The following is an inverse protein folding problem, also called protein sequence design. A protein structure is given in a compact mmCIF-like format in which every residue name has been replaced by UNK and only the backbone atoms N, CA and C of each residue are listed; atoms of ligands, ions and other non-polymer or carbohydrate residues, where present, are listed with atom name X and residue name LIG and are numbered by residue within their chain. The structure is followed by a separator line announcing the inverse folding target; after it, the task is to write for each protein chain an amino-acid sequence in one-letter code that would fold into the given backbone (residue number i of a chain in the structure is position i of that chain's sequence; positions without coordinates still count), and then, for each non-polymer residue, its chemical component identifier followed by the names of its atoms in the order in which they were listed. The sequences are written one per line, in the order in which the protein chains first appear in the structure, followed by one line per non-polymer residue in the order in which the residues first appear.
data_IF_953776407847
#
_entry.id   IF_953776407847
#
_cell.length_a   1.000
_cell.length_b   1.000
_cell.length_c   1.000
_cell.angle_alpha   90.00
_cell.angle_beta   90.00
_cell.angle_gamma   90.00
#
_symmetry.space_group_name_H-M   'P 1'
#
loop_
_entity.id
_entity.type
_entity.pdbx_description
1 polymer ?
#
# COMPACT_ATOMS: atom_id res chain seq x y z
N UNK A 1 23.49 16.46 -68.89
CA UNK A 1 22.90 16.17 -67.82
C UNK A 1 23.17 16.73 -66.66
N UNK A 2 22.12 17.56 -66.21
CA UNK A 2 22.09 18.50 -64.99
C UNK A 2 21.70 17.64 -63.74
N UNK A 3 22.92 17.36 -62.73
CA UNK A 3 22.22 17.05 -61.14
C UNK A 3 21.66 17.72 -60.29
N UNK A 4 20.51 17.88 -60.04
CA UNK A 4 19.79 18.64 -59.03
C UNK A 4 20.08 18.05 -57.73
N UNK A 5 20.68 19.28 -56.87
CA UNK A 5 20.91 19.32 -55.59
C UNK A 5 20.05 19.15 -54.56
N UNK A 6 19.48 18.08 -54.29
CA UNK A 6 18.57 18.39 -53.48
C UNK A 6 18.84 19.33 -52.03
N UNK A 7 18.50 20.49 -51.42
CA UNK A 7 18.39 21.12 -50.22
C UNK A 7 18.13 20.67 -49.12
N UNK A 8 18.82 19.97 -47.93
CA UNK A 8 18.09 19.33 -46.83
C UNK A 8 17.57 21.28 -45.99
N UNK A 9 16.61 20.52 -45.81
CA UNK A 9 15.70 21.50 -44.27
C UNK A 9 16.56 21.30 -43.20
N UNK A 10 17.13 22.58 -42.61
CA UNK A 10 17.17 22.67 -41.49
C UNK A 10 15.66 22.76 -40.57
N UNK A 11 15.32 21.46 -39.97
CA UNK A 11 14.30 21.86 -38.87
C UNK A 11 15.07 22.51 -37.54
N UNK A 12 14.86 23.37 -37.48
CA UNK A 12 15.31 24.74 -36.60
C UNK A 12 14.28 24.26 -35.25
N UNK A 13 14.83 24.35 -34.64
CA UNK A 13 13.96 23.84 -32.92
C UNK A 13 13.74 25.44 -32.38
N UNK A 14 12.12 25.53 -32.42
CA UNK A 14 12.14 26.21 -31.81
C UNK A 14 11.97 26.74 -30.53
N UNK A 15 12.93 27.91 -29.68
CA UNK A 15 13.23 28.33 -28.28
C UNK A 15 11.52 28.43 -27.84
N UNK A 16 10.89 28.89 -28.08
CA UNK A 16 9.30 28.94 -28.01
C UNK A 16 8.79 27.86 -27.21
N UNK A 17 9.06 26.55 -27.71
CA UNK A 17 8.55 25.50 -27.41
C UNK A 17 9.30 24.80 -25.99
N UNK A 18 10.91 25.30 -26.07
CA UNK A 18 11.71 24.98 -24.55
C UNK A 18 11.16 25.83 -23.53
N UNK A 19 10.91 26.53 -24.16
CA UNK A 19 10.07 27.62 -22.77
C UNK A 19 9.11 27.01 -22.18
N UNK A 20 8.18 26.47 -22.88
CA UNK A 20 6.46 25.98 -22.93
C UNK A 20 6.73 25.06 -21.87
N UNK A 21 7.47 24.08 -22.51
CA UNK A 21 8.26 22.55 -21.23
C UNK A 21 9.03 23.19 -20.42
N UNK A 22 10.03 23.92 -20.30
CA UNK A 22 10.33 24.30 -18.66
C UNK A 22 9.03 24.43 -17.91
N UNK A 23 8.44 25.66 -18.14
CA UNK A 23 6.82 26.36 -17.56
C UNK A 23 6.36 24.86 -17.24
N UNK A 24 5.69 24.20 -18.49
CA UNK A 24 5.04 22.81 -17.39
C UNK A 24 5.68 22.36 -16.68
N UNK A 25 7.22 21.88 -16.56
CA UNK A 25 8.05 21.21 -15.89
C UNK A 25 7.78 21.63 -14.24
N UNK A 26 8.42 23.09 -14.42
CA UNK A 26 8.12 23.54 -13.19
C UNK A 26 6.75 23.77 -12.31
N UNK A 27 5.47 23.81 -13.24
CA UNK A 27 3.81 23.44 -12.45
C UNK A 27 4.24 21.97 -12.08
N UNK A 28 4.20 21.34 -12.48
CA UNK A 28 4.36 19.79 -12.76
C UNK A 28 5.07 19.58 -11.07
N UNK A 29 6.27 20.39 -10.79
CA UNK A 29 6.96 20.06 -9.59
C UNK A 29 6.75 20.35 -8.49
N UNK A 30 6.07 21.94 -8.89
CA UNK A 30 5.61 22.81 -8.00
C UNK A 30 4.19 22.23 -7.31
N UNK A 31 3.28 21.77 -8.28
CA UNK A 31 2.11 21.15 -8.15
C UNK A 31 2.69 19.94 -6.91
N UNK A 32 3.63 18.72 -7.31
CA UNK A 32 4.31 17.61 -6.81
C UNK A 32 4.56 18.26 -5.28
N UNK A 33 5.37 19.15 -5.28
CA UNK A 33 6.00 19.58 -4.32
C UNK A 33 4.55 20.14 -3.02
N UNK A 34 3.43 21.40 -3.87
CA UNK A 34 2.50 21.35 -2.90
C UNK A 34 1.66 20.36 -2.45
N UNK A 35 1.60 19.04 -3.43
CA UNK A 35 0.42 18.22 -2.74
C UNK A 35 1.33 17.25 -1.94
N UNK A 36 2.55 16.77 -2.15
CA UNK A 36 3.47 16.14 -1.16
C UNK A 36 3.44 16.68 0.12
N UNK A 37 3.54 17.99 0.18
CA UNK A 37 3.65 19.16 1.46
C UNK A 37 2.42 18.76 1.99
N UNK A 38 1.23 19.23 1.38
CA UNK A 38 0.21 18.90 1.99
C UNK A 38 -0.58 17.41 2.96
N UNK A 39 0.12 16.60 2.57
CA UNK A 39 -0.32 14.98 2.72
C UNK A 39 0.37 14.31 3.81
N UNK A 40 1.19 15.04 4.64
CA UNK A 40 1.52 14.76 6.12
C UNK A 40 0.01 14.50 6.65
N UNK A 41 -0.60 13.66 6.11
CA UNK A 41 -1.54 12.77 7.06
C UNK A 41 -0.92 12.23 8.50
N UNK A 42 -0.90 12.59 9.11
CA UNK A 42 -0.82 12.05 10.72
C UNK A 42 -1.27 10.94 11.17
N UNK A 43 -1.20 9.92 10.24
CA UNK A 43 -1.56 8.30 10.55
C UNK A 43 -1.09 7.95 12.18
N UNK A 44 -2.49 8.09 13.17
CA UNK A 44 -2.09 7.69 14.72
C UNK A 44 -1.02 6.72 14.64
N UNK A 45 0.51 6.82 15.32
CA UNK A 45 0.96 6.06 15.89
C UNK A 45 0.42 4.62 16.32
N UNK A 46 0.76 3.57 15.35
CA UNK A 46 0.86 2.45 16.26
C UNK A 46 2.67 2.27 16.81
N UNK A 47 2.67 3.18 17.74
CA UNK A 47 3.53 2.69 18.92
C UNK A 47 3.30 0.99 19.35
N UNK A 48 4.02 0.16 19.77
CA UNK A 48 3.95 -0.79 20.44
C UNK A 48 2.91 -0.53 21.32
N UNK A 49 1.69 -0.99 21.30
CA UNK A 49 0.39 -1.49 22.56
C UNK A 49 1.04 -1.68 23.62
N UNK A 50 1.17 -0.78 24.42
CA UNK A 50 1.83 -0.29 25.92
C UNK A 50 1.50 -1.66 26.16
N UNK A 51 2.06 -2.66 26.90
CA UNK A 51 1.70 -4.05 27.93
C UNK A 51 1.87 -5.36 27.11
N UNK A 52 2.56 -5.40 25.51
CA UNK A 52 3.43 -6.38 25.39
C UNK A 52 4.65 -6.67 24.75
N UNK A 53 5.49 -7.71 24.89
CA UNK A 53 6.77 -8.22 24.96
C UNK A 53 6.81 -9.01 23.46
N UNK A 54 7.71 -8.46 22.92
CA UNK A 54 8.18 -9.00 21.73
C UNK A 54 7.43 -10.54 21.17
N UNK A 55 7.87 -11.47 22.06
CA UNK A 55 8.02 -12.62 23.05
C UNK A 55 6.86 -13.08 22.80
N UNK A 56 5.63 -12.77 23.41
CA UNK A 56 4.51 -12.62 23.23
C UNK A 56 3.78 -12.60 22.19
N UNK A 57 3.89 -11.16 20.86
CA UNK A 57 3.47 -11.21 19.71
C UNK A 57 3.73 -12.55 19.17
N UNK A 58 5.05 -13.03 19.16
CA UNK A 58 5.60 -13.97 18.40
C UNK A 58 4.66 -15.38 18.79
N UNK A 59 4.70 -15.68 20.07
CA UNK A 59 3.90 -16.73 20.42
C UNK A 59 2.78 -16.76 19.65
N UNK A 60 1.59 -15.18 20.14
CA UNK A 60 0.45 -15.22 19.35
C UNK A 60 0.50 -15.68 18.35
N UNK A 61 1.12 -14.68 17.22
CA UNK A 61 0.83 -15.40 15.83
C UNK A 61 1.23 -16.30 15.62
N UNK A 62 2.16 -17.02 16.13
CA UNK A 62 2.43 -19.17 16.31
C UNK A 62 0.98 -19.65 16.89
N UNK A 63 0.49 -19.27 17.35
CA UNK A 63 -0.55 -19.79 17.86
C UNK A 63 -2.04 -19.53 17.26
N UNK A 64 -1.91 -18.43 16.70
CA UNK A 64 -3.40 -17.58 15.83
C UNK A 64 -2.97 -17.88 14.66
N UNK A 65 -2.14 -18.29 14.16
CA UNK A 65 -1.82 -17.80 12.66
C UNK A 65 -0.95 -18.51 11.33
N UNK A 66 -0.19 -19.37 12.51
CA UNK A 66 1.28 -20.26 11.79
C UNK A 66 0.62 -21.26 10.96
N UNK A 67 -0.37 -22.22 11.46
CA UNK A 67 -1.09 -23.01 10.44
C UNK A 67 -1.28 -22.63 8.95
N UNK A 68 -1.98 -21.32 9.30
CA UNK A 68 -2.97 -20.97 8.12
C UNK A 68 -1.74 -20.09 7.24
N UNK A 69 -0.91 -19.28 7.78
CA UNK A 69 0.30 -18.91 7.31
C UNK A 69 1.39 -19.81 6.23
N UNK A 70 1.51 -21.04 6.90
CA UNK A 70 2.32 -22.27 6.76
C UNK A 70 1.50 -22.57 5.20
N UNK A 71 0.44 -22.66 5.00
CA UNK A 71 -0.27 -23.83 4.36
C UNK A 71 -0.54 -22.75 3.33
N UNK A 72 -0.84 -20.87 3.34
CA UNK A 72 -1.17 -20.56 1.99
C UNK A 72 0.08 -19.70 1.67
N UNK A 73 1.23 -19.62 2.39
CA UNK A 73 2.90 -19.08 2.24
C UNK A 73 3.07 -20.38 1.20
N UNK A 74 2.87 -21.64 1.23
CA UNK A 74 3.34 -22.48 0.37
C UNK A 74 2.56 -22.78 -0.72
N UNK A 75 1.31 -22.20 -0.85
CA UNK A 75 0.30 -22.00 -2.27
C UNK A 75 0.75 -21.15 -2.82
N UNK A 76 1.26 -19.71 -2.60
CA UNK A 76 1.32 -18.44 -3.13
C UNK A 76 2.84 -18.19 -3.75
N UNK A 77 3.64 -19.15 -2.59
CA UNK A 77 4.99 -19.35 -3.44
C UNK A 77 5.71 -17.91 -2.55
N UNK A 78 5.58 -17.85 -1.13
CA UNK A 78 5.97 -17.13 -0.51
C UNK A 78 6.87 -17.08 1.12
N UNK A 79 7.47 -16.37 1.46
CA UNK A 79 7.74 -16.61 2.63
C UNK A 79 7.15 -16.72 3.78
N UNK A 80 6.91 -17.41 4.81
CA UNK A 80 5.99 -17.66 5.77
C UNK A 80 6.66 -16.97 6.78
N UNK A 81 7.77 -16.70 7.20
CA UNK A 81 8.31 -16.00 8.16
C UNK A 81 8.17 -14.35 7.97
N UNK A 82 7.87 -13.78 6.82
CA UNK A 82 7.92 -12.77 6.24
C UNK A 82 6.71 -12.17 6.68
N UNK A 83 5.68 -13.22 6.03
CA UNK A 83 4.10 -13.06 6.68
C UNK A 83 3.60 -13.12 8.02
N UNK A 84 4.51 -13.95 8.98
CA UNK A 84 4.33 -13.48 10.95
C UNK A 84 4.80 -12.55 10.92
N UNK A 85 6.31 -11.99 10.33
CA UNK A 85 6.88 -10.93 10.77
C UNK A 85 5.56 -9.78 10.70
N UNK A 86 5.26 -9.76 9.62
CA UNK A 86 4.19 -8.86 8.91
C UNK A 86 2.88 -8.64 10.29
N UNK A 87 2.33 -9.75 10.38
CA UNK A 87 1.55 -9.67 11.17
C UNK A 87 1.92 -9.26 12.42
N UNK A 88 3.20 -9.46 12.96
CA UNK A 88 3.42 -9.25 14.04
C UNK A 88 3.06 -7.22 14.12
N UNK A 89 3.50 -6.70 13.29
CA UNK A 89 3.52 -5.33 12.90
C UNK A 89 2.05 -4.89 12.86
N UNK A 90 1.34 -5.77 12.15
CA UNK A 90 0.10 -4.73 11.82
C UNK A 90 -0.53 -4.78 12.93
N UNK A 91 -1.21 -6.27 13.48
CA UNK A 91 -1.97 -6.76 14.63
C UNK A 91 -1.28 -7.25 15.96
N UNK A 92 -0.10 -7.41 15.94
CA UNK A 92 0.22 -7.72 16.97
C UNK A 92 0.07 -9.50 17.76
N UNK A 93 -0.18 -10.02 16.57
CA UNK A 93 -0.63 -11.43 16.35
C UNK A 93 -2.23 -11.67 16.70
N UNK A 94 -2.68 -10.83 17.42
CA UNK A 94 -4.41 -11.06 18.16
C UNK A 94 -5.33 -11.26 16.83
N UNK A 95 -6.01 -12.54 17.53
CA UNK A 95 -6.97 -13.20 16.79
C UNK A 95 -8.56 -12.82 17.69
N UNK A 96 -9.79 -11.99 17.38
CA UNK A 96 -9.59 -11.69 16.05
C UNK A 96 -8.65 -10.25 16.20
N UNK A 97 -8.25 -10.18 14.94
CA UNK A 97 -7.50 -8.99 14.64
C UNK A 97 -7.72 -7.35 14.58
N UNK A 98 -7.30 -5.82 15.40
CA UNK A 98 -7.89 -5.08 16.03
C UNK A 98 -8.30 -4.67 14.20
N UNK A 99 -9.31 -3.60 14.41
CA UNK A 99 -9.71 -2.84 13.20
C UNK A 99 -9.18 -1.48 12.98
N UNK A 100 -8.44 -0.51 12.18
CA UNK A 100 -8.35 1.01 12.10
C UNK A 100 -9.03 1.56 11.09
N UNK A 101 -9.70 2.89 11.44
CA UNK A 101 -10.75 3.95 10.86
C UNK A 101 -9.41 4.83 10.22
N UNK A 102 -10.00 5.21 8.71
CA UNK A 102 -8.55 5.74 8.42
C UNK A 102 -10.04 7.24 8.12
N UNK A 103 -10.00 8.23 8.65
CA UNK A 103 -10.68 9.48 8.11
C UNK A 103 -10.69 10.02 7.28
N UNK A 104 -9.32 10.05 6.48
CA UNK A 104 -8.84 10.60 5.55
C UNK A 104 -9.09 9.63 4.39
N UNK A 105 -9.19 8.67 4.50
CA UNK A 105 -10.00 7.77 3.32
C UNK A 105 -11.26 7.81 3.04
N UNK A 106 -11.92 7.62 4.02
CA UNK A 106 -13.19 7.77 4.39
C UNK A 106 -13.61 9.35 3.62
N UNK A 107 -12.99 10.26 3.91
CA UNK A 107 -13.02 11.87 3.48
C UNK A 107 -12.96 11.50 1.51
N UNK A 108 -12.09 10.92 1.05
CA UNK A 108 -11.83 10.66 -0.13
C UNK A 108 -12.59 9.74 -1.30
N UNK A 109 -13.01 8.46 -0.28
CA UNK A 109 -14.34 7.54 -0.72
C UNK A 109 -15.63 8.66 -1.21
N UNK A 110 -16.11 9.62 -0.27
CA UNK A 110 -17.03 10.49 0.05
C UNK A 110 -16.73 11.36 -1.35
N UNK A 111 -15.45 11.79 -1.66
CA UNK A 111 -15.92 12.72 -2.50
C UNK A 111 -15.89 12.28 -3.66
N UNK A 112 -14.99 10.56 -4.05
CA UNK A 112 -15.55 9.67 -5.20
C UNK A 112 -16.85 9.91 -5.50
N UNK A 113 -17.91 9.03 -4.08
CA UNK A 113 -18.83 8.76 -4.42
C UNK A 113 -20.18 10.14 -5.00
N UNK A 114 -19.58 11.10 -4.69
CA UNK A 114 -20.40 12.36 -4.80
C UNK A 114 -20.09 12.89 -5.92
N UNK A 115 -19.10 12.58 -7.04
CA UNK A 115 -18.47 12.98 -8.12
C UNK A 115 -17.12 14.21 -8.00
N UNK A 116 -17.02 15.03 -6.56
CA UNK A 116 -16.64 15.92 -6.70
C UNK A 116 -14.37 15.33 -6.90
N UNK A 117 -14.29 13.93 -7.11
CA UNK A 117 -13.30 13.43 -6.84
C UNK A 117 -13.31 12.24 -8.29
N UNK A 118 -12.27 11.99 -9.00
CA UNK A 118 -12.73 11.13 -10.25
C UNK A 118 -12.40 10.13 -9.76
N UNK A 119 -11.49 9.53 -9.10
CA UNK A 119 -10.90 8.75 -8.31
C UNK A 119 -10.14 8.23 -7.04
N UNK A 120 -10.10 7.68 -6.71
CA UNK A 120 -9.24 6.98 -5.33
C UNK A 120 -8.79 5.59 -5.21
N UNK A 121 -7.51 5.23 -5.26
CA UNK A 121 -7.16 4.35 -5.85
C UNK A 121 -7.79 3.25 -6.77
N UNK A 122 -7.81 4.13 -7.60
CA UNK A 122 -9.16 2.69 -8.79
C UNK A 122 -10.42 3.22 -8.38
N UNK A 123 -10.55 3.56 -7.26
CA UNK A 123 -11.96 2.93 -6.94
C UNK A 123 -12.58 4.22 -7.80
N UNK A 124 -13.99 4.26 -8.26
CA UNK A 124 -14.54 5.46 -8.98
C UNK A 124 -16.14 5.60 -8.93
N UNK A 125 -17.03 6.10 -8.98
CA UNK A 125 -18.10 6.43 -8.59
C UNK A 125 -19.00 5.45 -9.19
N UNK A 126 -18.73 4.81 -9.73
CA UNK A 126 -19.83 3.48 -10.17
C UNK A 126 -19.47 2.39 -9.25
N UNK A 127 -18.00 2.54 -8.81
CA UNK A 127 -17.81 1.14 -7.42
C UNK A 127 -18.40 1.68 -6.30
N UNK A 128 -19.24 3.05 -5.99
CA UNK A 128 -19.79 3.50 -4.70
C UNK A 128 -20.74 4.14 -4.88
N UNK A 129 -21.52 3.85 -6.34
CA UNK A 129 -23.44 4.64 -5.85
C UNK A 129 -23.96 4.29 -5.50
N UNK A 130 -24.22 2.95 -4.68
CA UNK A 130 -25.32 2.44 -3.80
C UNK A 130 -24.27 2.55 -2.10
N UNK A 131 -23.73 2.32 -2.19
CA UNK A 131 -22.88 2.55 -0.55
C UNK A 131 -23.31 3.63 0.55
N UNK A 132 -23.63 2.45 1.40
CA UNK A 132 -24.01 3.92 2.89
C UNK A 132 -23.15 4.87 2.81
N UNK A 133 -23.24 5.55 4.26
CA UNK A 133 -21.84 6.58 4.46
C UNK A 133 -21.14 5.31 5.61
N UNK A 134 -22.27 4.34 6.38
CA UNK A 134 -21.49 3.29 6.94
C UNK A 134 -20.57 2.27 5.84
N UNK A 135 -21.12 1.72 4.74
CA UNK A 135 -20.40 0.45 4.11
C UNK A 135 -19.09 1.99 3.31
N UNK A 136 -19.11 2.99 3.55
CA UNK A 136 -17.98 3.88 3.01
C UNK A 136 -16.87 4.14 4.20
N UNK A 137 -17.32 4.26 5.60
CA UNK A 137 -16.78 3.75 7.08
C UNK A 137 -15.91 2.63 6.97
N UNK A 138 -16.26 1.39 6.84
CA UNK A 138 -16.28 0.14 6.29
C UNK A 138 -14.97 -0.21 5.68
N UNK A 139 -15.09 0.84 4.13
CA UNK A 139 -14.23 0.47 3.16
C UNK A 139 -13.14 1.27 3.18
N UNK A 140 -13.39 2.72 4.26
CA UNK A 140 -12.23 3.03 4.91
C UNK A 140 -11.62 2.50 6.21
N UNK A 141 -11.84 1.77 6.03
CA UNK A 141 -11.34 0.88 7.61
C UNK A 141 -9.98 -0.35 7.07
N UNK A 142 -8.86 -0.53 8.01
CA UNK A 142 -8.54 -1.32 7.85
C UNK A 142 -8.79 -2.99 8.75
N UNK A 143 -8.72 -4.17 8.05
CA UNK A 143 -8.84 -5.61 8.63
C UNK A 143 -8.06 -6.22 8.71
N UNK A 144 -8.25 -7.27 9.24
CA UNK A 144 -7.58 -8.38 9.36
C UNK A 144 -6.41 -8.86 9.96
N UNK A 145 -5.36 -9.50 10.01
CA UNK A 145 -4.09 -9.92 10.52
C UNK A 145 -2.99 -8.65 9.28
N UNK A 146 -3.30 -8.71 8.38
CA UNK A 146 -2.38 -7.71 7.74
C UNK A 146 -2.88 -6.03 7.20
N UNK A 147 -4.25 -6.01 8.33
CA UNK A 147 -4.54 -4.44 8.25
C UNK A 147 -4.71 -4.01 6.60
N UNK A 148 -5.50 -5.05 6.09
CA UNK A 148 -5.73 -4.54 3.96
C UNK A 148 -6.75 -3.59 4.37
N UNK A 149 -6.57 -2.12 4.37
CA UNK A 149 -7.98 -1.65 3.68
C UNK A 149 -8.99 -2.06 3.13
N UNK A 150 -10.24 -1.39 4.05
CA UNK A 150 -11.22 -2.39 3.29
C UNK A 150 -12.26 -2.37 1.79
N UNK A 151 -11.74 -0.90 0.98
CA UNK A 151 -11.91 -0.74 0.15
C UNK A 151 -11.12 -1.22 -0.96
N UNK A 152 -10.06 -2.47 -0.82
CA UNK A 152 -9.49 -3.22 -1.42
C UNK A 152 -10.21 -4.79 -1.85
N UNK A 153 -11.23 -4.91 -0.98
CA UNK A 153 -11.93 -5.84 -1.35
C UNK A 153 -12.70 -5.27 -2.77
N UNK A 154 -13.19 -4.36 -2.83
CA UNK A 154 -13.78 -4.24 -4.77
C UNK A 154 -12.53 -4.56 -5.38
N UNK A 155 -11.10 -4.05 -5.67
CA UNK A 155 -10.32 -4.22 -6.11
C UNK A 155 -10.37 -6.22 -6.72
N UNK A 156 -10.30 -6.56 -5.56
CA UNK A 156 -10.23 -8.33 -5.42
C UNK A 156 -11.64 -9.34 -5.50
N UNK A 157 -12.67 -8.23 -5.59
CA UNK A 157 -13.92 -8.81 -6.13
C UNK A 157 -14.19 -10.06 -4.61
N UNK A 158 -14.02 -9.35 -3.36
CA UNK A 158 -14.51 -10.32 -2.44
C UNK A 158 -15.40 -9.10 -1.29
N UNK A 159 -16.31 -10.24 -0.61
CA UNK A 159 -17.24 -9.33 0.34
C UNK A 159 -16.00 -8.53 1.63
N UNK A 160 -16.24 -7.75 2.61
CA UNK A 160 -16.23 -7.39 3.14
C UNK A 160 -15.86 -8.41 4.92
N UNK A 161 -16.58 -8.87 4.98
CA UNK A 161 -16.69 -10.19 5.82
C UNK A 161 -15.47 -11.02 5.70
N UNK A 162 -15.19 -11.39 4.49
CA UNK A 162 -14.30 -12.63 3.86
C UNK A 162 -12.74 -11.74 4.37
N UNK A 163 -12.36 -10.41 4.28
CA UNK A 163 -11.58 -9.83 5.17
C UNK A 163 -11.63 -9.79 6.56
N UNK A 164 -12.57 -9.97 7.57
CA UNK A 164 -13.06 -9.80 8.96
C UNK A 164 -13.30 -11.61 9.39
N UNK A 165 -13.65 -12.38 8.32
CA UNK A 165 -13.51 -13.93 8.92
C UNK A 165 -12.33 -14.66 9.06
N UNK A 166 -12.31 -16.25 9.13
CA UNK A 166 -10.89 -17.38 8.80
C UNK A 166 -10.72 -17.15 7.60
N UNK A 167 -11.30 -16.29 6.85
CA UNK A 167 -10.76 -16.50 5.58
C UNK A 167 -9.87 -15.30 4.74
N UNK A 168 -9.21 -14.45 6.09
CA UNK A 168 -8.95 -12.94 6.05
C UNK A 168 -7.14 -12.87 6.14
N UNK A 169 -6.74 -14.33 6.22
CA UNK A 169 -5.11 -14.97 6.37
C UNK A 169 -5.15 -15.34 4.90
N UNK A 170 -5.99 -15.76 4.04
CA UNK A 170 -5.81 -16.03 2.68
C UNK A 170 -6.15 -15.12 1.88
N UNK A 171 -7.13 -14.16 2.04
CA UNK A 171 -6.80 -12.70 1.03
C UNK A 171 -6.25 -12.26 1.26
N UNK A 172 -5.45 -11.86 2.83
CA UNK A 172 -4.85 -10.95 2.82
C UNK A 172 -3.75 -11.12 2.22
N UNK A 173 -3.07 -12.20 2.25
CA UNK A 173 -2.03 -13.28 1.70
C UNK A 173 -1.61 -13.37 0.12
N UNK A 174 -2.81 -13.54 -0.70
CA UNK A 174 -3.44 -13.29 -2.30
C UNK A 174 -3.41 -11.68 -2.34
N UNK A 175 -3.95 -10.51 -1.62
CA UNK A 175 -3.59 -9.38 -2.06
C UNK A 175 -2.07 -9.09 -1.98
N UNK A 176 -1.21 -9.55 -0.84
CA UNK A 176 0.19 -9.30 -1.04
C UNK A 176 0.37 -10.31 -2.07
N UNK A 177 0.66 -10.95 -2.90
CA UNK A 177 1.12 -11.90 -3.43
C UNK A 177 1.09 -10.78 -5.19
N UNK A 178 -0.39 -10.48 -5.04
CA UNK A 178 -0.95 -9.84 -6.74
C UNK A 178 0.12 -8.12 -6.48
N UNK A 179 -0.24 -7.31 -5.42
CA UNK A 179 0.42 -6.23 -5.28
C UNK A 179 1.82 -6.42 -5.10
N UNK A 180 2.71 -6.89 -4.77
CA UNK A 180 4.41 -7.33 -4.40
C UNK A 180 5.11 -8.88 -4.50
N UNK A 181 4.42 -9.76 -4.28
CA UNK A 181 4.90 -10.67 -4.67
C UNK A 181 5.78 -11.28 -4.80
N UNK A 182 6.06 -10.77 -6.32
CA UNK A 182 7.45 -10.86 -6.42
C UNK A 182 8.90 -9.82 -6.17
N UNK A 183 8.89 -9.41 -5.19
CA UNK A 183 9.24 -8.68 -3.97
C UNK A 183 9.71 -9.95 -3.43
N UNK A 184 9.00 -10.68 -2.97
CA UNK A 184 9.20 -11.47 -1.80
C UNK A 184 9.76 -12.88 -2.44
N UNK A 185 9.48 -13.28 -3.48
CA UNK A 185 10.01 -14.42 -4.12
C UNK A 185 11.40 -14.33 -4.77
N UNK A 186 12.12 -12.85 -4.82
CA UNK A 186 13.46 -12.26 -4.79
C UNK A 186 14.12 -12.13 -3.54
N UNK A 187 13.57 -12.43 -2.56
CA UNK A 187 14.08 -12.16 -1.42
C UNK A 187 14.22 -10.42 -0.97
N UNK A 188 13.56 -9.55 -2.07
CA UNK A 188 13.72 -8.54 -1.47
C UNK A 188 13.08 -7.93 -0.05
N UNK A 189 12.70 -8.59 1.11
CA UNK A 189 12.08 -8.40 2.05
C UNK A 189 12.04 -6.70 2.48
N UNK A 190 13.13 -5.99 2.29
CA UNK A 190 13.11 -4.51 2.93
C UNK A 190 12.49 -3.62 1.83
N UNK A 191 11.87 -3.82 0.65
CA UNK A 191 11.07 -3.71 -0.42
C UNK A 191 10.09 -3.56 0.16
N UNK A 192 9.48 -4.71 0.32
CA UNK A 192 7.87 -5.64 0.94
C UNK A 192 7.47 -4.91 1.91
N UNK A 193 8.15 -4.97 2.90
CA UNK A 193 7.82 -4.09 4.14
C UNK A 193 7.40 -2.53 3.86
N UNK A 194 8.55 -1.87 2.88
CA UNK A 194 8.28 -1.17 3.01
C UNK A 194 6.82 -0.41 1.65
N UNK A 195 6.81 -1.35 1.13
CA UNK A 195 5.47 -1.76 -0.40
C UNK A 195 4.32 -1.64 0.82
N UNK A 196 4.16 -2.66 1.45
CA UNK A 196 3.08 -2.83 2.59
C UNK A 196 2.20 -1.61 3.60
N UNK A 197 3.69 -0.79 4.00
CA UNK A 197 3.22 0.25 4.78
C UNK A 197 2.74 1.69 3.58
N UNK A 198 3.48 2.08 2.68
CA UNK A 198 3.10 3.01 1.78
C UNK A 198 3.18 3.08 0.52
N UNK A 199 2.92 1.91 0.16
CA UNK A 199 2.52 1.69 -1.82
C UNK A 199 3.49 1.88 -2.30
N UNK A 200 5.15 1.92 -2.10
CA UNK A 200 6.71 2.16 -2.58
C UNK A 200 7.49 1.12 -2.39
N UNK A 201 8.44 0.61 -3.03
CA UNK A 201 9.53 0.38 -2.76
C UNK A 201 10.21 1.02 -1.72
N UNK A 202 11.48 0.90 -0.73
CA UNK A 202 12.49 1.43 0.04
C UNK A 202 13.04 2.31 -0.69
N UNK A 203 12.97 3.25 -0.41
CA UNK A 203 14.27 4.50 -1.21
C UNK A 203 15.24 4.18 -1.46
N UNK A 204 16.12 5.01 -2.68
CA UNK A 204 17.46 4.36 -2.70
C UNK A 204 18.38 5.41 -2.16
N UNK A 205 17.91 6.58 -1.99
CA UNK A 205 18.55 7.68 -1.42
C UNK A 205 17.70 8.61 -0.27
N UNK A 206 18.01 8.83 0.85
CA UNK A 206 17.03 9.07 1.97
C UNK A 206 16.66 8.05 3.00
N UNK A 207 15.87 8.64 3.84
CA UNK A 207 15.11 7.80 5.34
C UNK A 207 13.83 6.91 4.30
N UNK A 208 13.65 5.80 4.85
CA UNK A 208 12.01 5.28 4.91
C UNK A 208 10.81 6.18 5.40
N UNK A 209 9.95 6.20 4.10
CA UNK A 209 8.64 6.57 4.08
C UNK A 209 7.87 6.32 4.97
N UNK A 210 8.02 4.92 5.92
CA UNK A 210 7.03 4.97 6.68
C UNK A 210 7.02 5.82 8.02
N UNK A 211 5.71 5.87 8.61
CA UNK A 211 5.38 6.45 9.85
C UNK A 211 5.76 6.22 10.77
N UNK A 212 6.26 5.31 11.33
CA UNK A 212 7.45 4.28 12.12
C UNK A 212 8.62 4.22 11.25
N UNK A 213 9.87 4.91 11.33
CA UNK A 213 11.00 5.03 10.68
C UNK A 213 11.61 3.52 11.28
N UNK A 214 11.40 3.19 12.01
CA UNK A 214 11.88 1.61 12.31
C UNK A 214 10.94 1.02 11.92
N UNK A 215 9.74 0.43 11.21
CA UNK A 215 9.04 -0.34 10.83
C UNK A 215 9.69 -1.63 10.26
N UNK A 216 10.43 -1.03 8.77
CA UNK A 216 11.13 -1.84 8.03
C UNK A 216 12.00 -2.90 8.88
N UNK A 217 13.29 -2.00 9.66
CA UNK A 217 13.92 -2.63 10.52
C UNK A 217 13.06 -3.92 11.92
N UNK A 218 12.31 -3.22 11.95
CA UNK A 218 11.60 -4.16 12.67
C UNK A 218 10.84 -5.51 11.98
N UNK A 219 10.29 -5.18 11.21
CA UNK A 219 10.23 -5.98 10.04
C UNK A 219 11.29 -7.71 10.08
N UNK A 220 12.08 -7.10 9.95
CA UNK A 220 13.06 -7.74 9.29
C UNK A 220 13.73 -8.34 10.55
N UNK A 221 13.47 -8.50 11.87
CA UNK A 221 14.06 -8.47 13.19
C UNK A 221 13.69 -9.67 13.38
N UNK A 222 11.72 -9.42 13.21
CA UNK A 222 10.86 -10.58 13.77
C UNK A 222 11.22 -11.78 12.88
N UNK A 223 11.22 -11.28 11.16
CA UNK A 223 11.40 -12.67 10.71
C UNK A 223 12.28 -13.58 10.70
N UNK A 224 13.32 -12.87 11.57
CA UNK A 224 14.85 -14.29 12.24
C UNK A 224 14.52 -14.98 13.10
N UNK A 225 13.00 -14.62 13.79
CA UNK A 225 12.90 -15.24 14.80
C UNK A 225 11.47 -16.59 14.48
N UNK A 226 11.34 -16.63 13.46
CA UNK A 226 10.28 -17.75 12.86
C UNK A 226 11.42 -18.08 11.42
#
# INVERSE_FOLDING_TARGET
MAKKRRKKKKTGFNPRIIVYLVIIFAIFYLLDSYTSGVFKSKSPVHGPIKGYTSEEAILRVKTNYGADVQQYATEFNVSAAYLQALIILESSGKRPAGKRFEKHVYQKLKQVRSGHLPRFENITKADLHDATDEALKNLATSWGPFQIMGYKCIHMRINLSDLRSDKAVYYGIKWIDSNYGNYLRKGKYRDAFHIHNTGHPYPTVGPPRTYDPQYVNKGLRYMKKF
#
